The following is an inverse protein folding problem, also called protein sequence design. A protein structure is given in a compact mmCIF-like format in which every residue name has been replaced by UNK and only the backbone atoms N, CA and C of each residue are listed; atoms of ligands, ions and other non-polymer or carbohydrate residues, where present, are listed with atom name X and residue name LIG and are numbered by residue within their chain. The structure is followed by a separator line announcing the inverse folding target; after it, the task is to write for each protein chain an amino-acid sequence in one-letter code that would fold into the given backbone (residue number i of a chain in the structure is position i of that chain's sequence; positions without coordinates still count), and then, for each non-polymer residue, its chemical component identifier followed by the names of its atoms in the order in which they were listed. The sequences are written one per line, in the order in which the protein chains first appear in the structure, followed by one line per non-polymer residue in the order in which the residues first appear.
data_IF_482327713373
#
_entry.id   IF_482327713373
#
_cell.length_a   1.000
_cell.length_b   1.000
_cell.length_c   1.000
_cell.angle_alpha   90.00
_cell.angle_beta   90.00
_cell.angle_gamma   90.00
#
_symmetry.space_group_name_H-M   'P 1'
#
loop_
_entity.id
_entity.type
_entity.pdbx_description
1 polymer ?
#
# COMPACT_ATOMS: atom_id res chain seq x y z
N UNK A 1 3.10 0.65 11.72
CA UNK A 1 3.29 0.53 10.37
C UNK A 1 3.06 0.81 9.13
N UNK A 2 3.83 0.85 8.12
CA UNK A 2 3.44 2.08 7.07
C UNK A 2 2.97 0.56 5.76
N UNK A 3 1.87 0.89 5.09
CA UNK A 3 1.57 0.14 3.54
C UNK A 3 1.81 0.93 2.50
N UNK A 4 2.97 0.53 1.39
CA UNK A 4 2.86 1.47 0.31
C UNK A 4 1.88 0.57 -0.60
N UNK A 5 0.86 1.56 -1.64
CA UNK A 5 0.37 1.05 -2.32
C UNK A 5 0.77 1.05 -3.95
N UNK A 6 0.82 0.64 -4.86
CA UNK A 6 1.35 0.66 -5.83
C UNK A 6 -0.17 0.60 -7.03
N UNK A 7 -0.41 1.86 -7.55
CA UNK A 7 -1.51 1.72 -8.51
C UNK A 7 -1.15 2.29 -9.91
N UNK A 8 -1.96 1.63 -10.99
CA UNK A 8 -1.71 1.87 -12.76
C UNK A 8 -3.27 2.65 -12.98
N UNK A 9 -3.07 3.59 -13.79
CA UNK A 9 -4.02 4.04 -14.33
C UNK A 9 -4.28 3.55 -16.00
N UNK A 10 -5.71 3.71 -16.04
CA UNK A 10 -5.69 3.11 -17.71
C UNK A 10 -4.79 3.54 -19.04
N UNK A 11 -3.73 4.64 -18.81
CA UNK A 11 -3.34 5.23 -19.84
C UNK A 11 -1.50 4.93 -19.28
N UNK A 12 -1.52 4.08 -18.48
CA UNK A 12 -0.61 3.36 -18.16
C UNK A 12 0.65 4.24 -17.11
N UNK A 13 0.23 4.80 -16.93
CA UNK A 13 0.88 6.19 -16.01
C UNK A 13 0.75 5.62 -14.15
N UNK A 14 1.45 5.61 -13.47
CA UNK A 14 2.16 5.07 -12.30
C UNK A 14 1.66 5.62 -10.99
N UNK A 15 1.42 5.12 -9.91
CA UNK A 15 1.37 6.13 -8.72
C UNK A 15 1.57 5.00 -7.33
N UNK A 16 2.32 5.92 -6.79
CA UNK A 16 2.53 4.86 -4.85
C UNK A 16 2.05 5.87 -4.12
N UNK A 17 1.33 5.38 -3.04
CA UNK A 17 0.56 5.66 -2.03
C UNK A 17 1.35 5.33 -0.85
N UNK A 18 1.02 6.07 -0.35
CA UNK A 18 1.52 5.22 1.62
C UNK A 18 0.53 5.63 2.38
N UNK A 19 0.41 4.55 3.20
CA UNK A 19 -0.95 4.49 4.48
C UNK A 19 -0.45 4.27 5.64
N UNK A 20 -1.15 4.59 6.49
CA UNK A 20 -1.03 4.07 7.62
C UNK A 20 -1.47 3.01 8.28
N UNK A 21 -1.28 1.63 8.89
CA UNK A 21 -1.99 0.61 9.71
C UNK A 21 -3.32 0.96 10.45
N UNK A 22 -2.62 2.33 11.07
CA UNK A 22 -3.41 2.94 12.26
C UNK A 22 -4.84 3.61 11.41
N UNK A 23 -4.81 4.13 9.97
CA UNK A 23 -5.42 4.94 9.26
C UNK A 23 -6.83 3.88 8.80
N UNK A 24 -6.06 2.51 8.52
CA UNK A 24 -7.01 1.75 8.14
C UNK A 24 -7.77 1.67 8.84
N UNK A 25 -7.20 1.16 10.30
CA UNK A 25 -7.71 -0.01 11.05
C UNK A 25 -9.13 1.30 11.70
N UNK A 26 -8.59 2.46 11.72
CA UNK A 26 -9.75 3.61 12.35
C UNK A 26 -10.59 3.39 11.49
N UNK A 27 -10.94 3.58 10.22
CA UNK A 27 -11.76 3.51 8.91
C UNK A 27 -12.73 2.37 8.87
N UNK A 28 -12.27 1.07 9.26
CA UNK A 28 -12.72 0.05 9.88
C UNK A 28 -13.83 -0.22 10.94
N UNK A 29 -13.34 0.85 11.81
CA UNK A 29 -13.69 0.86 13.22
C UNK A 29 -14.63 1.61 13.57
N UNK A 30 -14.46 2.78 12.63
CA UNK A 30 -15.52 3.75 12.63
C UNK A 30 -16.55 3.92 11.39
N UNK A 31 -16.40 3.95 10.61
CA UNK A 31 -16.63 3.94 9.50
C UNK A 31 -18.07 3.36 9.41
N UNK A 32 -18.88 4.05 8.65
CA UNK A 32 -20.83 3.17 8.27
C UNK A 32 -20.32 2.50 7.06
N UNK A 33 -21.45 1.44 6.97
CA UNK A 33 -21.49 0.25 6.15
C UNK A 33 -22.21 1.48 4.66
N UNK A 34 -21.65 1.48 3.95
CA UNK A 34 -22.29 2.19 2.41
C UNK A 34 -23.41 1.43 2.32
N UNK A 35 -24.54 2.54 2.04
CA UNK A 35 -26.00 1.80 2.18
C UNK A 35 -26.78 1.39 3.36
N UNK A 36 -26.22 1.12 3.97
CA UNK A 36 -26.54 0.66 5.24
C UNK A 36 -27.58 1.87 5.93
N UNK A 37 -28.81 1.61 6.25
CA UNK A 37 -29.76 2.84 6.89
C UNK A 37 -30.38 2.36 8.59
N UNK A 38 -29.92 0.81 8.28
CA UNK A 38 -30.51 0.22 10.07
C UNK A 38 -29.76 0.59 10.88
N UNK A 39 -30.16 0.19 12.54
CA UNK A 39 -29.84 0.26 14.10
C UNK A 39 -28.29 0.26 13.80
N UNK A 40 -27.08 0.71 14.44
CA UNK A 40 -26.36 0.33 14.37
C UNK A 40 -26.34 -1.68 15.30
N UNK A 41 -25.48 -2.17 15.06
CA UNK A 41 -25.63 -3.55 15.51
C UNK A 41 -25.05 -3.47 17.27
N UNK A 42 -25.27 -3.98 17.92
CA UNK A 42 -24.42 -4.51 19.30
C UNK A 42 -22.56 -5.07 19.27
N UNK A 43 -22.66 -5.46 18.64
CA UNK A 43 -21.12 -6.02 17.69
C UNK A 43 -21.37 -5.44 16.06
N UNK A 44 -20.35 -4.52 15.99
CA UNK A 44 -19.60 -3.99 15.01
C UNK A 44 -19.16 -4.66 13.76
N UNK A 45 -20.26 -4.48 12.76
CA UNK A 45 -19.94 -5.50 11.45
C UNK A 45 -17.87 -5.37 10.99
N UNK A 46 -17.37 -6.70 11.53
CA UNK A 46 -15.75 -6.84 11.09
C UNK A 46 -15.43 -6.41 12.63
N UNK A 47 -15.73 -6.34 13.73
CA UNK A 47 -14.92 -6.76 14.83
C UNK A 47 -14.79 -7.78 15.15
N UNK A 48 -13.74 -8.28 15.85
CA UNK A 48 -13.42 -9.35 16.45
C UNK A 48 -13.78 -9.09 17.58
N UNK A 49 -14.73 -10.82 17.71
CA UNK A 49 -15.44 -11.25 19.55
C UNK A 49 -14.30 -12.58 20.14
N UNK A 50 -14.67 -12.41 21.00
CA UNK A 50 -13.91 -13.35 22.32
C UNK A 50 -13.65 -14.35 21.57
N UNK A 51 -12.27 -14.88 21.86
CA UNK A 51 -12.32 -16.67 21.82
C UNK A 51 -13.86 -17.74 22.09
N UNK A 52 -14.01 -18.34 21.22
CA UNK A 52 -15.14 -19.10 21.73
C UNK A 52 -16.88 -18.59 21.56
N UNK A 53 -16.72 -17.18 21.28
CA UNK A 53 -18.06 -16.71 20.54
C UNK A 53 -17.76 -16.80 19.35
N UNK A 54 -19.24 -16.61 18.64
CA UNK A 54 -19.81 -16.12 17.48
C UNK A 54 -20.21 -15.35 17.28
N UNK A 55 -19.61 -14.28 16.45
CA UNK A 55 -20.52 -12.99 15.30
C UNK A 55 -21.72 -13.42 15.57
N UNK A 56 -22.52 -12.33 16.38
CA UNK A 56 -24.43 -12.33 16.26
C UNK A 56 -25.05 -12.54 14.94
N UNK A 57 -25.79 -13.69 14.45
CA UNK A 57 -26.22 -13.22 13.41
C UNK A 57 -26.71 -12.37 12.29
N UNK A 58 -27.09 -11.45 13.02
CA UNK A 58 -28.01 -10.11 12.83
C UNK A 58 -26.59 -9.31 12.23
N UNK A 59 -25.56 -9.06 12.95
CA UNK A 59 -24.54 -8.50 12.30
C UNK A 59 -23.71 -8.94 11.17
N UNK A 60 -23.42 -10.33 11.38
CA UNK A 60 -23.30 -11.20 10.10
C UNK A 60 -23.95 -11.02 8.74
N UNK A 61 -25.40 -11.06 8.45
CA UNK A 61 -26.03 -10.65 7.78
C UNK A 61 -25.87 -9.23 7.22
N UNK A 62 -25.63 -8.37 8.00
CA UNK A 62 -25.43 -6.55 8.05
C UNK A 62 -24.45 -6.72 7.49
N UNK A 63 -23.19 -7.25 7.57
CA UNK A 63 -21.54 -7.88 7.01
C UNK A 63 -21.79 -7.47 5.53
N UNK A 64 -22.75 -9.17 5.21
CA UNK A 64 -22.43 -9.69 4.43
C UNK A 64 -23.57 -8.89 3.27
N UNK A 65 -24.60 -8.51 3.33
CA UNK A 65 -25.34 -7.41 2.41
C UNK A 65 -24.35 -6.49 2.01
N UNK A 66 -24.08 -5.09 3.43
CA UNK A 66 -22.98 -4.40 3.36
C UNK A 66 -21.61 -4.58 3.13
N UNK A 67 -20.84 -4.98 2.51
CA UNK A 67 -19.26 -5.57 2.62
C UNK A 67 -18.33 -3.98 2.75
N UNK A 68 -18.85 -2.52 2.06
CA UNK A 68 -18.39 -1.52 1.75
C UNK A 68 -18.18 -0.60 2.72
N UNK A 69 -17.11 -0.25 3.39
CA UNK A 69 -17.56 1.15 4.05
C UNK A 69 -17.53 2.06 3.57
N UNK A 70 -18.38 3.56 3.90
CA UNK A 70 -18.62 4.83 3.40
C UNK A 70 -17.39 5.71 3.11
N UNK A 71 -16.73 5.42 4.04
CA UNK A 71 -15.18 6.28 4.42
C UNK A 71 -13.93 6.07 3.45
N UNK A 72 -13.30 6.63 2.88
CA UNK A 72 -12.13 6.19 1.98
C UNK A 72 -10.91 6.10 3.31
N UNK A 73 -10.28 5.04 3.02
CA UNK A 73 -8.79 5.27 3.31
C UNK A 73 -7.88 6.28 2.76
N UNK A 74 -7.79 7.28 3.05
CA UNK A 74 -7.09 8.37 2.53
C UNK A 74 -5.67 7.77 2.42
N UNK A 75 -4.58 8.55 1.68
CA UNK A 75 -2.55 8.65 1.88
C UNK A 75 -2.55 9.28 3.08
N UNK A 76 -1.51 8.92 3.24
CA UNK A 76 -0.86 9.79 4.83
C UNK A 76 -0.77 11.30 4.48
N UNK A 77 -1.17 11.83 5.88
CA UNK A 77 -1.26 12.99 6.28
C UNK A 77 0.09 13.43 6.41
N UNK A 78 0.43 14.97 5.68
CA UNK A 78 -0.41 15.99 5.54
C UNK A 78 -1.42 16.25 4.12
N UNK A 79 -0.13 15.78 3.22
CA UNK A 79 -0.46 16.07 1.77
C UNK A 79 -2.22 15.23 1.37
N UNK A 80 -2.10 13.81 1.51
CA UNK A 80 -3.21 13.09 1.46
C UNK A 80 -3.30 12.57 -0.22
N UNK A 81 -2.03 13.18 -0.70
CA UNK A 81 -1.38 12.80 -2.06
C UNK A 81 -0.78 11.06 -2.11
N UNK A 82 -0.05 10.88 -3.63
CA UNK A 82 1.04 9.87 -3.81
C UNK A 82 1.91 10.73 -3.33
N UNK A 83 2.83 9.51 -2.57
CA UNK A 83 4.52 9.73 -2.51
C UNK A 83 4.83 10.42 -3.76
N UNK A 84 4.77 9.48 -4.33
CA UNK A 84 5.48 9.22 -5.76
C UNK A 84 4.57 8.95 -7.26
N UNK A 85 4.33 9.85 -8.46
CA UNK A 85 3.92 9.29 -9.92
C UNK A 85 4.41 9.56 -10.70
N UNK A 86 4.59 8.60 -11.74
CA UNK A 86 5.00 9.39 -13.30
C UNK A 86 4.45 8.18 -14.45
N UNK A 87 4.63 8.54 -15.41
CA UNK A 87 3.98 7.93 -16.72
C UNK A 87 5.08 6.68 -17.05
N UNK A 88 5.32 5.54 -16.05
CA UNK A 88 5.95 4.89 -16.03
C UNK A 88 5.16 3.42 -15.67
N UNK A 89 5.15 2.44 -16.81
CA UNK A 89 3.64 1.62 -15.71
C UNK A 89 5.02 0.54 -14.89
N UNK A 90 4.63 0.41 -13.56
CA UNK A 90 5.24 -0.10 -12.40
C UNK A 90 4.29 -1.46 -12.54
N UNK A 91 4.96 -2.48 -12.58
CA UNK A 91 4.36 -3.86 -12.03
C UNK A 91 4.23 -4.15 -10.52
N UNK A 92 5.87 -4.08 -10.24
CA UNK A 92 5.85 -4.69 -8.72
C UNK A 92 6.78 -3.26 -7.95
N UNK A 93 6.16 -3.93 -6.23
CA UNK A 93 7.16 -2.53 -5.44
C UNK A 93 7.83 -3.43 -4.33
N UNK A 94 8.93 -3.19 -4.09
CA UNK A 94 9.58 -3.69 -2.45
C UNK A 94 10.31 -2.35 -2.15
N UNK A 95 10.15 -2.17 -0.59
CA UNK A 95 10.48 -0.97 -0.18
C UNK A 95 11.80 -1.44 1.23
N UNK A 96 12.71 -0.59 1.48
CA UNK A 96 13.79 -0.65 2.28
C UNK A 96 14.09 0.41 2.87
N UNK A 97 13.73 0.41 4.27
CA UNK A 97 14.23 1.10 4.81
C UNK A 97 15.97 1.24 5.70
N UNK A 98 16.50 1.97 5.02
CA UNK A 98 17.92 2.14 5.28
C UNK A 98 18.61 3.13 6.23
N UNK A 99 19.76 2.36 6.99
CA UNK A 99 20.37 3.83 7.34
C UNK A 99 21.39 4.43 6.67
N UNK A 100 21.11 5.21 6.83
CA UNK A 100 22.67 6.69 5.81
C UNK A 100 23.77 6.72 6.79
N UNK A 101 24.82 7.54 6.04
CA UNK A 101 25.90 7.69 6.80
C UNK A 101 25.64 8.93 7.61
N UNK A 102 25.08 9.70 7.53
CA UNK A 102 24.14 10.79 8.29
C UNK A 102 23.70 10.58 9.65
N UNK A 103 23.26 9.24 9.66
CA UNK A 103 22.80 8.59 10.82
C UNK A 103 21.00 8.75 10.97
N UNK A 104 20.63 9.16 9.53
CA UNK A 104 19.17 9.18 9.36
C UNK A 104 18.65 8.08 8.59
N UNK A 105 17.36 7.87 8.73
CA UNK A 105 16.91 6.13 8.02
C UNK A 105 16.17 7.45 7.38
N UNK A 106 16.29 6.01 5.88
CA UNK A 106 15.19 6.85 4.40
C UNK A 106 14.69 5.33 3.78
N UNK A 107 13.48 5.52 3.73
CA UNK A 107 12.91 4.26 2.80
C UNK A 107 12.89 4.57 1.50
N UNK A 108 13.82 3.61 0.67
CA UNK A 108 14.29 2.97 -0.83
C UNK A 108 13.47 2.27 -1.23
N UNK A 109 12.74 2.69 -2.44
CA UNK A 109 11.31 1.96 -3.03
C UNK A 109 12.18 1.59 -4.12
N UNK A 110 11.92 0.09 -4.86
CA UNK A 110 12.57 -0.58 -5.94
C UNK A 110 11.20 -0.30 -6.75
N UNK A 111 10.97 -0.28 -7.93
CA UNK A 111 9.97 -0.38 -8.76
C UNK A 111 10.72 -0.98 -9.91
N UNK A 112 9.30 -2.27 -10.50
CA UNK A 112 10.03 -2.90 -11.52
C UNK A 112 9.05 -2.14 -12.27
N UNK A 113 9.83 -1.68 -13.70
CA UNK A 113 8.95 -1.03 -14.82
C UNK A 113 8.55 -2.74 -15.99
N UNK A 114 7.50 -2.31 -16.79
CA UNK A 114 7.01 -3.25 -17.76
C UNK A 114 7.99 -3.63 -19.09
N UNK A 115 9.12 -3.11 -19.07
CA UNK A 115 10.15 -3.07 -19.53
C UNK A 115 11.62 -3.96 -19.14
N UNK A 116 11.33 -4.62 -18.07
CA UNK A 116 12.25 -4.79 -17.75
C UNK A 116 13.40 -4.28 -16.98
N UNK A 117 13.10 -3.32 -15.97
CA UNK A 117 13.69 -2.16 -15.45
C UNK A 117 13.26 -1.95 -14.03
N UNK A 118 14.38 -1.72 -13.44
CA UNK A 118 14.28 -1.38 -11.94
C UNK A 118 14.36 -0.43 -11.40
N UNK A 119 13.89 0.95 -11.02
CA UNK A 119 14.08 2.25 -10.47
C UNK A 119 14.15 1.88 -8.83
N UNK A 120 15.29 2.52 -8.51
CA UNK A 120 15.43 2.48 -7.19
C UNK A 120 15.56 4.31 -6.82
N UNK A 121 14.22 4.74 -6.10
CA UNK A 121 13.42 5.64 -5.75
C UNK A 121 13.88 5.90 -4.27
N UNK A 122 14.08 7.00 -3.74
CA UNK A 122 14.64 7.59 -2.42
C UNK A 122 13.66 8.34 -1.97
N UNK A 123 12.81 8.31 -0.69
CA UNK A 123 12.37 8.71 -0.13
C UNK A 123 12.68 10.14 0.47
N UNK A 124 12.81 11.46 0.35
CA UNK A 124 13.91 12.14 1.08
C UNK A 124 13.07 13.07 1.87
N UNK A 125 13.24 14.40 2.84
CA UNK A 125 12.57 15.12 3.35
C UNK A 125 12.31 16.38 1.91
N UNK A 126 12.76 16.19 1.52
CA UNK A 126 12.43 17.92 0.47
C UNK A 126 11.32 16.97 -0.98
N UNK A 127 11.01 15.58 -1.14
CA UNK A 127 10.70 14.71 -2.05
C UNK A 127 11.00 13.53 -2.28
N UNK A 128 10.66 13.12 -3.33
CA UNK A 128 10.72 11.59 -3.85
C UNK A 128 11.83 11.50 -4.96
N UNK A 129 13.17 10.96 -4.86
CA UNK A 129 13.93 10.98 -6.24
C UNK A 129 14.08 9.68 -6.38
N UNK A 130 14.52 9.42 -8.25
CA UNK A 130 14.81 8.46 -8.81
C UNK A 130 15.83 8.66 -8.85
N UNK A 131 17.33 7.55 -8.15
CA UNK A 131 18.65 7.56 -8.27
C UNK A 131 19.34 6.75 -9.24
N UNK A 132 18.47 5.92 -9.62
CA UNK A 132 18.74 4.46 -10.77
C UNK A 132 18.02 3.99 -11.33
N UNK A 133 18.08 3.80 -12.37
CA UNK A 133 17.61 2.68 -13.64
C UNK A 133 18.34 1.95 -13.93
N UNK A 134 17.94 0.42 -13.65
CA UNK A 134 18.74 -0.60 -13.80
C UNK A 134 18.05 -1.40 -14.76
N UNK A 135 18.46 -1.83 -16.24
CA UNK A 135 18.06 -2.57 -16.92
C UNK A 135 18.39 -4.08 -16.28
N UNK A 136 17.39 -4.90 -15.75
CA UNK A 136 18.15 -6.38 -15.29
C UNK A 136 18.32 -7.46 -16.56
N UNK A 137 17.31 -7.51 -17.32
CA UNK A 137 17.54 -8.19 -18.49
C UNK A 137 17.85 -7.56 -19.79
N UNK A 138 18.61 -8.53 -20.66
CA UNK A 138 19.11 -7.96 -21.63
C UNK A 138 18.10 -7.80 -22.68
N UNK A 139 16.97 -8.61 -22.69
CA UNK A 139 15.54 -8.83 -23.39
C UNK A 139 15.11 -7.85 -22.56
N UNK A 140 13.83 -6.49 -22.88
CA UNK A 140 13.38 -5.86 -22.17
C UNK A 140 12.25 -6.54 -21.70
N UNK A 141 12.01 -7.91 -20.68
CA UNK A 141 11.01 -8.81 -20.80
C UNK A 141 10.59 -8.30 -19.42
N UNK A 142 9.29 -7.93 -19.19
CA UNK A 142 8.75 -7.64 -17.50
C UNK A 142 8.85 -8.59 -16.59
N UNK A 143 9.04 -8.14 -15.35
CA UNK A 143 9.77 -8.53 -14.18
C UNK A 143 8.64 -9.15 -13.60
N UNK A 144 8.24 -10.52 -13.80
CA UNK A 144 7.44 -11.21 -12.97
C UNK A 144 7.10 -11.41 -11.13
N UNK A 145 8.61 -11.40 -10.56
CA UNK A 145 8.34 -11.91 -9.40
C UNK A 145 9.36 -10.90 -8.92
N UNK A 146 9.68 -10.22 -7.41
CA UNK A 146 10.70 -9.31 -7.36
C UNK A 146 10.65 -9.56 -5.59
N UNK A 147 11.59 -10.24 -5.12
CA UNK A 147 11.44 -10.60 -3.76
C UNK A 147 12.94 -9.37 -3.08
N UNK A 148 13.03 -9.01 -1.85
CA UNK A 148 13.66 -8.06 -1.33
C UNK A 148 13.98 -8.67 -0.28
N UNK A 149 15.56 -9.28 0.02
CA UNK A 149 15.99 -9.77 1.17
C UNK A 149 16.89 -8.45 1.31
N UNK A 150 16.11 -8.04 2.61
CA UNK A 150 16.76 -7.20 3.95
C UNK A 150 18.21 -7.63 4.39
N UNK A 151 18.29 -8.97 4.70
CA UNK A 151 19.20 -9.39 5.50
C UNK A 151 20.71 -9.74 4.65
N UNK A 152 20.64 -10.07 3.31
CA UNK A 152 21.71 -10.39 2.22
C UNK A 152 21.75 -8.67 1.84
N UNK A 153 20.98 -8.11 1.97
CA UNK A 153 20.70 -6.59 0.38
C UNK A 153 20.59 -6.70 -0.14
N UNK A 154 19.95 -7.62 -1.02
CA UNK A 154 19.94 -8.48 -2.22
C UNK A 154 17.95 -7.98 -2.88
N UNK A 155 18.19 -7.90 -4.15
CA UNK A 155 17.29 -7.30 -5.22
C UNK A 155 16.99 -9.01 -5.60
N UNK A 156 15.65 -10.12 -5.96
CA UNK A 156 15.66 -10.97 -6.40
C UNK A 156 14.64 -11.05 -7.61
N UNK A 157 14.72 -10.54 -8.70
CA UNK A 157 14.43 -10.59 -9.71
C UNK A 157 13.91 -11.63 -11.04
#
# INVERSE_FOLDING_TARGET
SKVYGLFTNTWGSSAVCVYSFGDIDNVFRTSKLKGYQGPNPEIKPGQCVASGQHTPSETFKIADSHPEVEDRVEPLSPSKSPLFHNKHRYQKIGVHEVSAADGHRYNVLYLATDKGSIHKIVELPDGVQNIVELQVFPKKDAIQSMILDHTREMLYV
#
